data_IF_994355788287
#
_entry.id   IF_994355788287
#
_cell.length_a   1.000
_cell.length_b   1.000
_cell.length_c   1.000
_cell.angle_alpha   90.00
_cell.angle_beta   90.00
_cell.angle_gamma   90.00
#
_symmetry.space_group_name_H-M   'P 1'
#
loop_
_entity.id
_entity.type
_entity.pdbx_description
1 polymer ?
#
# COMPACT_ATOMS: atom_id res chain seq x y z
N UNK A 1 9.54 42.86 -12.29
CA UNK A 1 11.30 42.75 -12.31
C UNK A 1 11.32 44.08 -13.14
N UNK A 2 12.78 44.24 -12.83
CA UNK A 2 13.24 45.59 -13.69
C UNK A 2 14.03 45.38 -15.06
N UNK A 3 14.09 45.97 -15.85
CA UNK A 3 14.29 46.11 -17.37
C UNK A 3 15.68 45.52 -17.47
N UNK A 4 16.67 45.68 -16.29
CA UNK A 4 17.99 45.47 -16.43
C UNK A 4 18.08 43.49 -15.70
N UNK A 5 17.19 43.16 -14.81
CA UNK A 5 17.11 41.71 -14.84
C UNK A 5 16.29 41.07 -16.22
N UNK A 6 15.83 41.40 -16.65
CA UNK A 6 15.41 41.07 -18.13
C UNK A 6 16.37 41.13 -18.98
N UNK A 7 17.21 41.78 -19.20
CA UNK A 7 18.51 41.73 -20.21
C UNK A 7 19.22 40.57 -19.62
N UNK A 8 19.71 40.61 -18.21
CA UNK A 8 20.22 39.52 -18.02
C UNK A 8 20.08 38.10 -18.39
N UNK A 9 18.46 37.97 -17.94
CA UNK A 9 18.18 36.66 -18.52
C UNK A 9 18.21 35.93 -19.92
N UNK A 10 17.82 37.48 -20.72
CA UNK A 10 17.91 36.97 -21.97
C UNK A 10 19.32 36.66 -22.26
N UNK A 11 20.34 37.30 -22.04
CA UNK A 11 21.93 37.12 -22.05
C UNK A 11 22.56 35.42 -21.54
N UNK A 12 21.90 35.31 -20.46
CA UNK A 12 21.86 33.46 -19.97
C UNK A 12 21.47 32.92 -21.23
N UNK A 13 20.24 33.21 -21.70
CA UNK A 13 19.43 32.64 -22.31
C UNK A 13 20.03 32.09 -23.73
N UNK A 14 20.59 33.03 -24.17
CA UNK A 14 21.38 33.10 -25.55
C UNK A 14 22.87 32.34 -25.36
N UNK A 15 23.38 32.70 -24.18
CA UNK A 15 24.24 32.00 -23.99
C UNK A 15 24.50 30.32 -23.86
N UNK A 16 23.09 30.17 -23.25
CA UNK A 16 22.89 28.45 -23.33
C UNK A 16 22.38 28.09 -24.34
N UNK A 17 21.95 28.85 -25.42
CA UNK A 17 21.34 28.46 -26.87
C UNK A 17 22.55 28.29 -27.81
N UNK A 18 24.00 29.68 -27.31
CA UNK A 18 24.78 29.09 -28.18
C UNK A 18 26.19 27.86 -27.78
N UNK A 19 26.28 26.95 -26.73
CA UNK A 19 26.44 25.99 -26.60
C UNK A 19 25.65 25.15 -26.51
N UNK A 20 24.40 25.06 -26.84
CA UNK A 20 23.73 23.60 -27.38
C UNK A 20 23.59 23.58 -28.87
N UNK A 21 23.53 24.51 -29.04
CA UNK A 21 23.47 25.10 -31.04
C UNK A 21 24.69 25.31 -31.80
N UNK A 22 25.36 26.20 -30.97
CA UNK A 22 26.66 26.81 -32.07
C UNK A 22 27.72 26.18 -31.44
N UNK A 23 28.14 24.82 -30.76
CA UNK A 23 28.92 24.23 -30.84
C UNK A 23 30.29 24.73 -28.87
N UNK A 24 30.05 26.09 -28.89
CA UNK A 24 30.86 26.59 -28.02
C UNK A 24 30.92 25.69 -26.99
N UNK A 25 32.88 25.47 -26.37
CA UNK A 25 32.79 24.70 -25.35
C UNK A 25 32.55 25.87 -24.15
N UNK A 26 31.60 25.61 -23.04
CA UNK A 26 31.31 26.07 -21.88
C UNK A 26 32.84 25.67 -20.59
N UNK A 27 32.91 26.76 -20.07
CA UNK A 27 33.85 26.66 -18.76
C UNK A 27 33.15 24.73 -18.25
N UNK A 28 34.51 23.81 -18.35
CA UNK A 28 34.18 22.68 -18.02
C UNK A 28 34.34 22.71 -16.44
N UNK A 29 33.51 21.95 -15.64
CA UNK A 29 33.65 21.39 -14.45
C UNK A 29 34.48 20.47 -14.34
N UNK A 30 35.24 19.89 -12.92
CA UNK A 30 36.18 18.97 -12.50
C UNK A 30 35.29 17.69 -12.77
N UNK A 31 36.08 16.32 -13.10
CA UNK A 31 35.10 15.33 -13.17
C UNK A 31 34.54 14.60 -12.02
N UNK A 32 35.15 15.17 -10.53
CA UNK A 32 34.27 15.15 -9.47
C UNK A 32 33.25 15.83 -8.99
N UNK A 33 33.29 16.78 -9.25
CA UNK A 33 32.06 17.50 -9.35
C UNK A 33 30.87 16.70 -10.31
N UNK A 34 31.07 16.48 -11.33
CA UNK A 34 30.41 16.22 -12.77
C UNK A 34 29.47 14.51 -11.60
N UNK A 35 31.18 13.92 -10.99
CA UNK A 35 30.27 12.11 -10.24
C UNK A 35 29.76 12.63 -9.12
N UNK A 36 29.78 13.61 -7.77
CA UNK A 36 28.92 14.31 -6.98
C UNK A 36 27.58 14.41 -7.45
N UNK A 37 27.77 15.63 -8.82
CA UNK A 37 25.96 16.11 -8.92
C UNK A 37 25.49 14.80 -9.59
N UNK A 38 26.11 14.03 -10.50
CA UNK A 38 25.31 12.38 -11.03
C UNK A 38 24.90 11.88 -9.47
N UNK A 39 25.88 11.48 -8.29
CA UNK A 39 25.05 11.09 -7.61
C UNK A 39 23.78 11.57 -6.99
N UNK A 40 23.77 12.80 -6.47
CA UNK A 40 23.09 13.66 -6.01
C UNK A 40 21.36 13.36 -7.07
N UNK A 41 21.38 13.43 -8.13
CA UNK A 41 20.29 12.96 -9.32
C UNK A 41 20.07 12.16 -8.86
N UNK A 42 20.86 11.26 -8.87
CA UNK A 42 20.32 9.67 -8.82
C UNK A 42 19.64 9.44 -7.24
N UNK A 43 20.30 9.89 -6.06
CA UNK A 43 19.77 10.60 -4.83
C UNK A 43 18.19 10.75 -4.59
N UNK A 44 18.66 12.05 -5.43
CA UNK A 44 16.94 13.08 -5.22
C UNK A 44 15.81 12.09 -5.76
N UNK A 45 15.83 11.11 -7.04
CA UNK A 45 14.77 10.55 -7.53
C UNK A 45 14.53 9.40 -7.17
N UNK A 46 15.62 8.57 -6.24
CA UNK A 46 15.40 7.52 -5.36
C UNK A 46 14.47 7.85 -4.72
N UNK A 47 15.05 8.71 -3.59
CA UNK A 47 14.21 8.84 -2.41
C UNK A 47 12.64 9.73 -2.88
N UNK A 48 12.83 10.44 -3.75
CA UNK A 48 10.75 10.31 -4.08
C UNK A 48 10.42 9.42 -4.84
N UNK A 49 10.79 8.48 -5.78
CA UNK A 49 10.42 7.21 -6.47
C UNK A 49 9.84 6.50 -5.06
N UNK A 50 11.41 6.17 -4.38
CA UNK A 50 11.24 5.10 -2.99
C UNK A 50 10.26 5.36 -1.99
N UNK A 51 9.72 7.02 -1.74
CA UNK A 51 8.88 6.95 -1.05
C UNK A 51 7.41 7.07 -1.21
N UNK A 52 7.52 7.46 -2.66
CA UNK A 52 5.98 7.63 -3.55
C UNK A 52 5.85 5.70 -3.24
N UNK A 53 6.48 4.90 -3.62
CA UNK A 53 5.98 3.37 -4.24
C UNK A 53 5.54 2.96 -2.60
N UNK A 54 6.19 3.71 -1.34
CA UNK A 54 6.51 2.70 -0.10
C UNK A 54 5.01 3.24 0.39
N UNK A 55 4.11 4.29 0.33
CA UNK A 55 2.83 4.64 0.51
C UNK A 55 2.04 4.13 -0.09
N UNK A 56 2.47 4.01 -1.90
CA UNK A 56 1.19 2.72 -2.14
C UNK A 56 1.28 1.57 -2.21
N UNK A 57 2.45 0.85 -1.79
CA UNK A 57 2.67 -0.05 -0.47
C UNK A 57 1.54 -0.51 0.27
N UNK A 58 1.61 0.73 1.05
CA UNK A 58 1.09 0.67 2.73
C UNK A 58 -0.92 1.24 2.53
N UNK A 59 -0.90 1.88 1.54
CA UNK A 59 -2.51 1.85 0.97
C UNK A 59 -2.35 1.99 -0.19
N UNK A 60 -3.02 0.77 -0.86
CA UNK A 60 -2.92 0.59 -2.16
C UNK A 60 -4.40 1.40 -2.72
N UNK A 61 -5.30 1.26 -1.88
CA UNK A 61 -6.36 2.47 -2.21
C UNK A 61 -6.13 3.80 -2.44
N UNK A 62 -6.64 4.35 -3.62
CA UNK A 62 -6.33 5.92 -3.27
C UNK A 62 -6.62 7.02 -2.58
N UNK A 63 -8.24 6.49 -2.22
CA UNK A 63 -8.39 7.44 -1.25
C UNK A 63 -8.17 7.43 0.06
N UNK A 64 -7.53 6.49 0.49
CA UNK A 64 -6.97 5.92 1.52
C UNK A 64 -5.68 6.85 1.85
N UNK A 65 -4.80 6.22 0.67
CA UNK A 65 -3.73 7.11 0.58
C UNK A 65 -3.86 8.14 0.38
N UNK A 66 -4.57 8.96 0.25
CA UNK A 66 -4.67 10.66 0.23
C UNK A 66 -5.19 11.29 1.50
N UNK A 67 -5.54 10.24 2.75
CA UNK A 67 -5.81 10.62 4.27
C UNK A 67 -5.09 10.28 4.76
N UNK A 68 -3.95 9.09 4.21
CA UNK A 68 -2.74 8.82 5.05
C UNK A 68 -1.34 10.58 4.88
N UNK A 69 -1.41 10.50 3.63
CA UNK A 69 -0.37 11.94 3.10
C UNK A 69 -0.80 13.21 3.91
N UNK A 70 -2.17 13.48 4.56
CA UNK A 70 -3.11 14.46 4.91
C UNK A 70 -2.35 14.48 6.85
N UNK A 71 -1.63 13.36 7.13
CA UNK A 71 -1.48 13.00 8.39
C UNK A 71 -0.54 13.78 9.25
N UNK A 72 0.72 14.26 8.32
CA UNK A 72 1.56 15.16 9.17
C UNK A 72 1.22 16.42 9.86
N UNK A 73 0.21 17.42 9.45
CA UNK A 73 -0.58 18.51 9.72
C UNK A 73 -1.48 18.32 10.96
N UNK A 74 -2.06 17.11 11.50
CA UNK A 74 -3.11 17.05 12.52
C UNK A 74 -2.56 16.76 13.54
N UNK A 75 -1.05 15.89 14.12
CA UNK A 75 -0.25 15.25 15.34
C UNK A 75 0.20 16.60 16.22
N UNK A 76 0.00 17.24 15.56
CA UNK A 76 0.53 19.09 16.24
C UNK A 76 -0.97 19.86 16.57
N UNK A 77 -1.78 19.96 16.23
CA UNK A 77 -2.95 20.81 16.52
C UNK A 77 -3.94 20.07 17.45
N UNK A 78 -4.31 18.72 18.27
CA UNK A 78 -5.34 18.01 18.93
C UNK A 78 -4.65 17.10 19.51
N UNK A 79 -3.93 16.54 20.81
CA UNK A 79 -3.46 16.01 21.44
C UNK A 79 -4.37 14.80 21.28
N UNK A 80 -5.05 14.29 20.31
CA UNK A 80 -6.22 13.14 20.58
C UNK A 80 -4.88 12.27 19.35
N UNK A 81 -5.36 11.27 20.00
CA UNK A 81 -5.00 9.84 19.76
C UNK A 81 -6.09 9.38 18.89
N UNK A 82 -6.47 10.08 17.78
CA UNK A 82 -7.48 9.15 17.23
C UNK A 82 -6.38 8.68 15.53
N UNK A 83 -6.28 7.57 15.33
CA UNK A 83 -6.02 6.64 14.42
C UNK A 83 -6.10 7.44 13.15
N UNK A 84 -5.90 6.86 11.84
CA UNK A 84 -5.08 6.57 10.58
C UNK A 84 -6.03 7.82 9.89
N UNK A 85 -7.31 7.59 10.08
CA UNK A 85 -8.54 8.74 9.85
C UNK A 85 -9.69 7.90 8.61
N UNK A 86 -8.86 6.65 9.04
CA UNK A 86 -9.52 6.02 7.70
C UNK A 86 -9.46 4.50 8.16
N UNK A 87 -10.43 3.09 7.88
CA UNK A 87 -10.87 2.04 8.24
C UNK A 87 -9.76 1.28 7.56
N UNK A 88 -9.20 -0.03 7.86
CA UNK A 88 -7.94 -1.01 7.64
C UNK A 88 -9.16 -1.87 6.92
N UNK A 89 -8.96 -2.91 6.16
CA UNK A 89 -10.18 -3.79 5.11
C UNK A 89 -10.10 -4.94 6.24
N UNK A 90 -9.37 -5.16 7.17
CA UNK A 90 -9.28 -6.17 8.03
C UNK A 90 -10.75 -6.13 9.68
N UNK A 91 -10.29 -4.32 9.48
CA UNK A 91 -11.62 -3.95 10.10
C UNK A 91 -12.76 -4.18 9.83
N UNK A 92 -13.05 -3.84 8.32
CA UNK A 92 -14.36 -4.09 7.39
C UNK A 92 -15.09 -5.68 7.41
N UNK A 93 -13.83 -6.29 7.24
CA UNK A 93 -13.70 -7.84 7.42
C UNK A 93 -14.37 -8.59 8.71
N UNK A 94 -13.99 -7.84 10.01
CA UNK A 94 -14.15 -8.46 11.19
C UNK A 94 -15.63 -7.81 11.57
N UNK A 95 -16.04 -7.21 11.67
CA UNK A 95 -17.07 -6.27 11.50
C UNK A 95 -18.36 -7.10 10.65
N UNK A 96 -18.05 -7.25 9.63
CA UNK A 96 -19.24 -8.74 8.66
C UNK A 96 -18.75 -9.72 9.60
N UNK A 97 -18.12 -10.43 10.41
CA UNK A 97 -17.72 -11.71 10.45
C UNK A 97 -18.35 -11.61 12.20
N UNK A 98 -18.16 -10.70 12.73
CA UNK A 98 -18.93 -9.90 14.28
C UNK A 98 -20.81 -9.90 13.77
N UNK A 99 -21.17 -9.06 12.96
CA UNK A 99 -22.12 -8.68 12.82
C UNK A 99 -22.91 -10.33 12.74
N UNK A 100 -22.60 -11.29 11.37
CA UNK A 100 -23.20 -12.19 11.66
C UNK A 100 -22.90 -13.11 12.44
N UNK A 101 -22.16 -13.44 13.22
CA UNK A 101 -21.42 -13.96 14.11
C UNK A 101 -22.47 -14.39 15.46
N UNK A 102 -23.18 -12.75 15.27
CA UNK A 102 -23.54 -12.56 16.26
C UNK A 102 -25.70 -12.82 16.12
N UNK A 103 -25.68 -12.60 14.66
CA UNK A 103 -27.25 -13.10 13.96
C UNK A 103 -27.31 -14.71 14.13
N UNK A 104 -25.97 -15.68 13.79
CA UNK A 104 -26.36 -16.88 13.75
C UNK A 104 -26.21 -17.12 15.14
N UNK A 105 -27.36 -17.11 16.25
CA UNK A 105 -27.58 -17.37 17.44
C UNK A 105 -26.40 -18.08 18.33
N UNK A 106 -26.39 -17.55 19.92
CA UNK A 106 -25.02 -18.35 20.72
C UNK A 106 -25.11 -19.42 20.50
N UNK A 107 -26.14 -20.61 20.28
CA UNK A 107 -25.98 -21.85 20.04
C UNK A 107 -25.17 -22.39 19.24
N UNK A 108 -24.72 -21.54 17.89
CA UNK A 108 -23.84 -22.45 16.53
C UNK A 108 -22.59 -21.92 16.96
N UNK A 109 -22.01 -23.13 16.99
CA UNK A 109 -20.64 -23.58 16.96
C UNK A 109 -20.08 -22.56 15.87
N UNK A 110 -20.39 -22.57 14.72
CA UNK A 110 -20.23 -21.24 13.77
C UNK A 110 -20.37 -19.90 13.74
N UNK A 111 -21.46 -19.48 14.73
CA UNK A 111 -21.40 -18.49 14.86
C UNK A 111 -20.72 -17.82 15.99
N UNK A 112 -19.69 -18.35 17.07
CA UNK A 112 -19.23 -18.68 17.96
C UNK A 112 -17.50 -18.59 16.97
N UNK A 113 -17.34 -19.16 15.95
CA UNK A 113 -16.15 -19.42 15.33
C UNK A 113 -16.30 -18.11 15.05
N UNK A 114 -17.27 -17.26 13.73
CA UNK A 114 -16.98 -16.10 13.48
C UNK A 114 -16.65 -15.35 14.16
N UNK A 115 -17.30 -15.39 15.45
CA UNK A 115 -17.29 -14.31 16.27
C UNK A 115 -15.26 -13.93 17.01
N UNK A 116 -14.56 -15.42 17.10
CA UNK A 116 -13.77 -15.63 17.31
C UNK A 116 -12.61 -14.94 16.41
N UNK A 117 -12.89 -15.12 15.19
CA UNK A 117 -11.97 -14.72 13.61
C UNK A 117 -12.29 -13.40 13.67
N UNK A 118 -13.65 -12.66 14.49
CA UNK A 118 -13.78 -11.49 13.90
C UNK A 118 -13.37 -10.46 14.90
N UNK A 119 -13.23 -11.37 15.69
CA UNK A 119 -11.69 -10.49 17.26
C UNK A 119 -10.92 -10.33 16.66
N UNK A 120 -10.22 -11.52 16.28
CA UNK A 120 -8.89 -11.40 15.62
C UNK A 120 -8.39 -10.37 14.42
N UNK A 121 -9.08 -10.86 13.60
CA UNK A 121 -9.54 -9.99 11.93
C UNK A 121 -9.18 -8.11 12.83
N UNK A 122 -9.81 -7.56 13.76
CA UNK A 122 -9.78 -6.34 14.35
C UNK A 122 -8.26 -6.20 15.12
N UNK A 123 -7.98 -7.12 15.52
CA UNK A 123 -6.69 -7.18 15.91
C UNK A 123 -5.67 -6.93 15.25
N UNK A 124 -5.77 -7.08 13.91
CA UNK A 124 -4.54 -7.26 12.73
C UNK A 124 -4.89 -5.82 12.55
N UNK A 125 -6.30 -5.47 12.63
CA UNK A 125 -6.40 -4.41 11.64
C UNK A 125 -5.56 -3.11 12.62
N UNK A 126 -5.76 -3.18 14.32
CA UNK A 126 -4.92 -2.16 14.65
C UNK A 126 -3.59 -2.65 14.56
N UNK A 127 -2.64 -3.38 14.15
CA UNK A 127 -1.20 -3.78 13.96
C UNK A 127 -1.47 -3.89 12.99
N UNK A 128 -2.18 -3.24 11.62
CA UNK A 128 -1.70 -2.76 10.67
C UNK A 128 -1.61 -1.39 10.46
N UNK A 129 -2.86 -0.66 11.47
CA UNK A 129 -2.37 0.98 11.96
C UNK A 129 -1.88 1.44 12.01
N UNK A 130 -1.04 0.21 13.79
CA UNK A 130 0.29 0.48 13.94
C UNK A 130 1.45 1.00 13.07
N UNK A 131 1.76 -0.47 12.31
CA UNK A 131 2.59 -0.05 11.07
C UNK A 131 2.59 1.45 9.99
N UNK A 132 1.02 1.32 9.31
CA UNK A 132 1.20 2.43 8.72
C UNK A 132 1.85 3.98 9.56
N UNK A 133 1.34 3.65 10.45
CA UNK A 133 2.38 5.17 11.49
C UNK A 133 3.50 5.04 11.64
N UNK A 134 3.99 3.70 12.13
CA UNK A 134 5.75 3.68 12.19
C UNK A 134 6.45 3.80 11.30
N UNK A 135 5.89 3.66 9.64
CA UNK A 135 6.25 3.81 8.94
C UNK A 135 6.48 5.26 7.91
N UNK A 136 5.45 5.75 8.36
CA UNK A 136 5.27 7.09 7.96
C UNK A 136 6.24 8.10 8.78
N UNK A 137 5.70 8.19 10.22
CA UNK A 137 7.00 8.82 11.12
C UNK A 137 8.52 8.25 10.95
N UNK A 138 8.94 7.10 10.99
CA UNK A 138 10.36 6.88 10.92
C UNK A 138 11.02 6.86 9.88
N UNK A 139 10.41 6.66 8.34
CA UNK A 139 11.05 6.53 7.54
C UNK A 139 10.28 7.82 6.16
N UNK A 140 8.80 7.68 5.97
CA UNK A 140 8.46 8.53 5.24
C UNK A 140 8.64 10.17 4.94
N UNK A 141 8.46 10.73 6.57
CA UNK A 141 8.59 11.81 6.83
C UNK A 141 9.93 12.89 6.78
N UNK A 142 11.20 11.41 7.42
CA UNK A 142 12.44 11.65 7.32
C UNK A 142 13.01 11.75 5.68
N UNK A 143 12.57 11.04 4.98
CA UNK A 143 12.50 11.10 3.57
C UNK A 143 12.11 12.22 2.97
N UNK A 144 10.66 12.64 3.27
CA UNK A 144 10.56 14.06 2.87
C UNK A 144 10.90 15.09 3.10
N UNK A 145 11.20 15.35 4.26
CA UNK A 145 12.61 16.10 5.17
C UNK A 145 13.35 16.69 3.91
N UNK A 146 14.62 15.49 3.94
CA UNK A 146 15.27 15.59 3.05
C UNK A 146 15.39 15.66 1.72
N UNK A 147 13.96 15.73 1.08
CA UNK A 147 13.71 15.83 -0.05
C UNK A 147 13.47 17.41 -0.29
N UNK A 148 12.43 17.77 0.92
CA UNK A 148 11.91 19.45 1.08
C UNK A 148 13.31 20.67 1.30
N UNK A 149 14.00 19.78 1.95
CA UNK A 149 15.00 20.95 2.51
C UNK A 149 16.57 20.85 1.72
N UNK A 150 17.58 19.22 1.87
CA UNK A 150 18.49 19.68 1.51
C UNK A 150 18.67 19.39 0.02
N UNK A 151 17.72 18.34 -0.57
CA UNK A 151 18.07 17.99 -2.15
C UNK A 151 17.56 19.30 -2.58
N UNK A 152 16.61 20.26 -2.08
CA UNK A 152 16.26 21.26 -2.76
C UNK A 152 17.10 22.68 -2.75
N UNK A 153 17.86 23.07 -1.76
CA UNK A 153 18.94 23.59 -1.43
C UNK A 153 20.11 22.87 -2.17
N UNK A 154 20.49 21.99 -2.41
CA UNK A 154 21.63 21.55 -3.66
C UNK A 154 20.53 21.80 -4.95
N UNK A 155 19.46 21.79 -5.41
CA UNK A 155 19.13 21.93 -6.70
C UNK A 155 19.05 23.65 -6.44
N UNK A 156 18.90 24.21 -5.74
CA UNK A 156 19.17 25.82 -5.79
C UNK A 156 20.67 26.28 -6.62
N UNK A 157 21.52 25.79 -5.72
CA UNK A 157 22.91 25.83 -5.45
C UNK A 157 23.52 25.62 -7.03
N UNK A 158 23.28 24.14 -7.36
CA UNK A 158 23.72 24.03 -8.55
C UNK A 158 22.86 24.90 -10.07
N UNK A 159 21.47 25.36 -9.58
CA UNK A 159 21.25 26.07 -10.05
C UNK A 159 21.54 27.67 -10.46
N UNK A 160 22.01 27.74 -9.70
CA UNK A 160 22.74 29.33 -9.28
C UNK A 160 24.06 29.13 -9.96
N UNK A 161 25.30 27.93 -10.00
CA UNK A 161 25.95 27.98 -10.20
C UNK A 161 26.14 27.97 -11.99
N UNK A 162 25.11 27.14 -12.32
CA UNK A 162 25.34 27.21 -13.93
C UNK A 162 24.84 28.62 -14.24
N UNK A 163 23.69 29.37 -13.58
CA UNK A 163 23.34 30.70 -13.73
C UNK A 163 25.02 32.07 -13.75
N UNK A 164 25.47 31.83 -12.72
CA UNK A 164 27.20 31.95 -12.76
C UNK A 164 27.99 32.13 -14.04
N UNK A 165 28.19 30.65 -14.37
CA UNK A 165 29.10 29.97 -15.37
C UNK A 165 28.67 30.65 -16.78
N UNK A 166 27.07 30.72 -16.77
CA UNK A 166 26.78 31.42 -18.21
C UNK A 166 26.90 32.82 -18.55
N UNK A 167 27.18 33.84 -17.09
CA UNK A 167 27.72 34.94 -17.01
C UNK A 167 28.90 35.05 -17.59
N UNK A 168 29.78 34.21 -16.80
CA UNK A 168 31.00 34.50 -16.68
C UNK A 168 31.35 34.08 -18.49
N UNK A 169 31.00 33.08 -18.95
CA UNK A 169 31.49 32.66 -20.31
C UNK A 169 30.77 33.87 -21.16
N UNK A 170 29.90 34.68 -21.18
CA UNK A 170 29.51 35.52 -21.65
C UNK A 170 29.97 36.63 -21.79
N UNK A 171 30.78 37.53 -20.21
CA UNK A 171 31.21 38.13 -20.24
C UNK A 171 33.08 37.69 -21.33
N UNK A 172 33.56 36.46 -20.79
CA UNK A 172 34.90 36.11 -21.68
C UNK A 172 35.24 36.43 -23.09
N UNK A 173 33.84 35.89 -23.64
CA UNK A 173 33.44 36.20 -24.71
C UNK A 173 33.33 37.47 -25.29
N UNK A 174 33.40 38.19 -24.71
CA UNK A 174 33.30 39.79 -25.07
C UNK A 174 34.45 40.57 -24.19
N UNK A 175 35.82 40.38 -24.23
CA UNK A 175 36.82 40.43 -23.23
C UNK A 175 37.63 42.19 -23.99
N UNK A 176 37.04 42.37 -25.08
CA UNK A 176 37.46 43.46 -26.08
C UNK A 176 36.56 44.79 -25.38
N UNK A 177 35.72 44.68 -24.55
CA UNK A 177 34.45 45.48 -24.37
C UNK A 177 34.19 45.58 -22.94
N UNK A 178 34.56 45.27 -22.22
CA UNK A 178 34.53 45.03 -20.93
C UNK A 178 35.92 45.30 -19.96
N UNK A 179 35.43 45.78 -18.59
CA UNK A 179 36.68 46.20 -17.93
C UNK A 179 36.84 44.81 -17.45
N UNK A 180 38.28 45.15 -17.06
CA UNK A 180 39.21 43.59 -16.12
C UNK A 180 38.28 43.97 -14.74
N UNK A 181 37.86 44.46 -14.03
CA UNK A 181 37.20 44.31 -12.61
C UNK A 181 36.05 43.36 -12.86
N UNK A 182 35.33 43.84 -14.02
CA UNK A 182 34.31 43.48 -14.41
C UNK A 182 34.28 41.81 -14.49
N UNK A 183 35.38 41.46 -15.04
CA UNK A 183 35.54 39.67 -15.33
C UNK A 183 35.89 39.26 -14.12
N UNK A 184 37.04 40.01 -13.38
CA UNK A 184 37.65 39.40 -12.29
C UNK A 184 35.91 39.43 -11.16
N UNK A 185 35.57 39.98 -11.01
CA UNK A 185 33.94 39.68 -10.04
C UNK A 185 32.92 38.71 -10.72
N UNK A 186 33.11 38.28 -11.87
CA UNK A 186 32.25 37.29 -12.68
C UNK A 186 33.23 36.10 -12.32
N UNK A 187 34.30 36.06 -12.26
CA UNK A 187 35.27 34.71 -12.01
C UNK A 187 34.99 34.32 -10.51
N UNK A 188 35.42 34.98 -9.78
CA UNK A 188 34.87 35.25 -7.75
C UNK A 188 33.69 35.03 -7.74
N UNK A 189 32.56 35.28 -8.28
CA UNK A 189 30.91 34.78 -8.45
C UNK A 189 30.74 33.25 -8.40
N UNK A 190 31.51 33.18 -9.60
CA UNK A 190 31.03 31.60 -10.15
C UNK A 190 32.20 30.77 -8.94
N UNK A 191 33.32 31.23 -8.84
CA UNK A 191 34.14 30.56 -7.83
C UNK A 191 33.30 30.07 -6.79
N UNK A 192 32.73 31.16 -6.36
CA UNK A 192 32.06 30.93 -4.69
C UNK A 192 31.08 30.37 -4.98
N UNK A 193 30.43 30.80 -6.50
CA UNK A 193 28.71 29.59 -5.97
C UNK A 193 28.94 27.66 -6.58
N UNK A 194 30.72 27.75 -6.70
CA UNK A 194 31.13 26.25 -7.58
C UNK A 194 31.02 25.62 -5.92
N UNK A 195 31.72 26.39 -5.09
CA UNK A 195 32.75 26.15 -3.60
C UNK A 195 31.42 25.70 -2.61
N UNK A 196 30.03 26.88 -2.79
CA UNK A 196 28.99 26.50 -2.28
C UNK A 196 27.93 24.73 -2.26
N UNK A 197 28.03 24.94 -3.89
CA UNK A 197 27.72 23.85 -4.44
C UNK A 197 28.24 22.27 -4.20
N UNK A 198 29.40 22.53 -4.07
CA UNK A 198 30.64 21.38 -4.08
C UNK A 198 30.03 20.93 -2.30
N UNK A 199 30.65 21.90 -1.28
CA UNK A 199 30.23 21.29 0.15
C UNK A 199 28.94 20.96 0.05
N UNK A 200 27.79 21.35 -0.66
CA UNK A 200 26.38 21.10 -0.16
C UNK A 200 25.99 19.74 -0.52
N UNK A 201 27.00 19.50 -1.87
CA UNK A 201 26.82 17.83 -2.69
C UNK A 201 27.25 16.81 -1.32
N UNK A 202 28.52 17.73 -1.19
CA UNK A 202 29.42 16.77 -0.41
C UNK A 202 29.38 16.50 0.75
N UNK A 203 28.22 17.31 2.00
CA UNK A 203 27.58 17.08 2.65
C UNK A 203 26.47 16.10 2.69
N UNK A 204 25.75 16.15 1.99
CA UNK A 204 25.00 14.65 1.72
C UNK A 204 25.31 12.84 1.54
N UNK A 205 26.44 13.39 0.79
CA UNK A 205 27.29 12.17 0.00
C UNK A 205 28.03 11.73 0.83
N UNK A 206 28.41 12.36 2.06
CA UNK A 206 29.33 11.60 3.06
C UNK A 206 27.99 11.45 4.50
N UNK A 207 27.03 11.75 4.45
CA UNK A 207 25.83 11.61 5.41
C UNK A 207 24.93 9.96 5.18
N UNK A 208 25.52 8.92 4.11
CA UNK A 208 24.75 8.51 4.01
C UNK A 208 24.29 7.04 4.64
N UNK A 209 24.99 7.10 6.51
CA UNK A 209 24.70 6.99 7.56
C UNK A 209 22.99 7.00 7.71
N UNK A 210 22.39 8.26 7.81
CA UNK A 210 21.02 8.28 7.87
C UNK A 210 19.88 7.88 6.29
N UNK A 211 20.51 7.76 5.50
CA UNK A 211 19.69 7.05 4.93
C UNK A 211 19.62 5.70 5.06
N UNK A 212 21.02 4.97 5.48
CA UNK A 212 20.98 3.51 5.75
C UNK A 212 20.00 3.54 7.31
N UNK A 213 20.06 3.95 8.06
CA UNK A 213 19.28 3.61 9.37
C UNK A 213 17.89 4.04 9.10
N UNK A 214 17.42 5.13 8.00
CA UNK A 214 15.69 5.06 7.83
C UNK A 214 15.49 3.75 7.00
N UNK A 215 16.47 2.79 6.10
CA UNK A 215 15.75 2.09 4.96
C UNK A 215 15.65 0.94 6.53
N UNK A 216 16.47 0.93 7.73
CA UNK A 216 16.69 -0.40 8.53
C UNK A 216 15.32 0.67 9.42
N UNK A 217 14.90 1.22 9.85
CA UNK A 217 13.71 1.56 10.65
C UNK A 217 12.26 0.86 9.79
N UNK A 218 12.03 1.22 8.26
CA UNK A 218 11.30 0.33 6.92
C UNK A 218 10.97 -0.95 7.31
N UNK A 219 11.89 -1.57 7.71
CA UNK A 219 12.65 -2.87 7.60
C UNK A 219 11.88 -3.28 9.45
N UNK A 220 12.20 -2.71 9.97
CA UNK A 220 12.18 -2.86 11.62
C UNK A 220 10.51 -2.65 11.77
N UNK A 221 9.78 -1.86 11.04
CA UNK A 221 9.01 -1.73 11.19
C UNK A 221 7.54 -3.15 10.56
N UNK A 222 8.43 -3.36 9.54
CA UNK A 222 7.87 -5.07 8.78
C UNK A 222 8.01 -5.90 9.35
N UNK A 223 8.73 -5.98 10.36
CA UNK A 223 9.34 -7.30 11.22
C UNK A 223 8.53 -7.53 12.38
N UNK A 224 8.55 -6.23 12.95
CA UNK A 224 7.87 -6.07 14.34
C UNK A 224 5.59 -6.59 14.00
N UNK A 225 5.65 -5.64 12.84
CA UNK A 225 4.11 -5.86 11.76
C UNK A 225 3.91 -7.69 12.09
N UNK A 226 4.81 -8.29 10.98
CA UNK A 226 4.73 -9.62 10.92
C UNK A 226 4.30 -10.45 11.75
N UNK A 227 5.28 -10.12 12.98
CA UNK A 227 5.39 -11.07 14.18
C UNK A 227 4.73 -10.84 15.03
N UNK A 228 4.00 -9.78 14.70
CA UNK A 228 2.42 -9.51 16.05
C UNK A 228 1.19 -10.06 15.08
N UNK A 229 1.47 -10.21 13.61
CA UNK A 229 0.33 -10.86 12.88
C UNK A 229 0.42 -12.46 12.99
N UNK A 230 1.67 -12.89 13.33
CA UNK A 230 1.59 -14.48 13.11
C UNK A 230 1.19 -14.51 14.99
N UNK A 231 1.83 -13.84 15.49
CA UNK A 231 1.55 -14.03 16.83
C UNK A 231 -0.12 -14.47 17.06
N UNK A 232 -1.13 -12.94 16.47
CA UNK A 232 -2.75 -13.30 16.24
C UNK A 232 -3.46 -14.41 15.87
N UNK A 233 -2.65 -14.68 14.46
CA UNK A 233 -2.92 -15.74 13.71
C UNK A 233 -2.67 -17.08 14.16
N UNK A 234 -1.66 -17.03 14.66
CA UNK A 234 -1.28 -18.78 15.69
C UNK A 234 -2.24 -19.11 16.74
N UNK A 235 -2.73 -17.61 17.88
CA UNK A 235 -3.80 -18.15 18.67
C UNK A 235 -4.79 -18.53 18.12
N UNK A 236 -5.34 -17.68 17.02
CA UNK A 236 -6.95 -17.64 16.47
C UNK A 236 -6.53 -19.15 15.94
N UNK A 237 -5.80 -20.06 15.08
CA UNK A 237 -5.85 -21.43 14.96
C UNK A 237 -5.74 -22.10 16.28
N UNK A 238 -5.34 -22.34 17.27
CA UNK A 238 -5.37 -22.97 17.94
C UNK A 238 -6.64 -22.74 18.87
N UNK A 239 -7.29 -21.66 18.64
CA UNK A 239 -8.97 -21.58 19.27
C UNK A 239 -9.96 -22.23 18.37
N UNK A 240 -9.25 -21.97 17.07
CA UNK A 240 -10.24 -22.71 16.03
C UNK A 240 -9.99 -24.28 16.10
N UNK A 241 -9.24 -24.80 16.16
CA UNK A 241 -8.66 -26.30 16.39
C UNK A 241 -9.36 -26.74 17.66
N UNK A 242 -9.27 -26.15 18.73
CA UNK A 242 -10.38 -26.29 19.95
C UNK A 242 -11.58 -26.64 19.95
N UNK A 243 -12.21 -25.51 18.66
CA UNK A 243 -13.31 -25.14 18.90
C UNK A 243 -14.17 -26.75 17.83
N UNK A 244 -13.37 -27.27 16.99
CA UNK A 244 -13.34 -28.09 16.35
C UNK A 244 -13.65 -29.72 16.93
N UNK A 245 -12.67 -29.75 17.80
CA UNK A 245 -12.60 -30.84 18.48
C UNK A 245 -14.25 -30.69 19.38
N UNK A 246 -14.27 -29.56 19.86
CA UNK A 246 -15.51 -29.90 20.84
C UNK A 246 -16.69 -29.65 20.01
N UNK A 247 -16.60 -29.48 18.90
CA UNK A 247 -18.36 -30.22 17.87
C UNK A 247 -18.03 -30.97 17.72
N UNK A 248 -17.34 -31.67 17.22
CA UNK A 248 -17.04 -33.02 16.66
C UNK A 248 -17.35 -33.70 18.06
N UNK A 249 -17.44 -33.58 19.39
CA UNK A 249 -18.03 -34.57 20.01
C UNK A 249 -19.54 -34.20 20.73
N UNK A 250 -20.21 -33.20 19.65
CA UNK A 250 -21.19 -32.81 20.11
C UNK A 250 -21.82 -34.14 19.34
N UNK A 251 -22.95 -34.47 20.17
CA UNK A 251 -24.25 -35.90 18.96
C UNK A 251 -25.26 -34.65 18.39
N UNK A 252 -25.29 -35.46 17.03
CA UNK A 252 -25.96 -34.81 15.99
C UNK A 252 -27.31 -34.62 16.27
N UNK A 253 -27.91 -33.33 16.95
CA UNK A 253 -29.30 -33.33 16.72
C UNK A 253 -30.30 -33.80 15.45
N UNK A 254 -30.63 -34.95 16.25
CA UNK A 254 -31.70 -35.40 15.01
C UNK A 254 -32.53 -34.05 14.44
N UNK A 255 -33.31 -34.00 12.99
CA UNK A 255 -34.04 -33.02 13.17
C UNK A 255 -35.43 -33.71 12.71
N UNK A 256 -36.18 -33.70 13.74
CA UNK A 256 -37.58 -33.66 14.00
C UNK A 256 -38.74 -32.61 13.48
N UNK A 257 -38.78 -32.84 11.81
CA UNK A 257 -40.29 -31.96 11.38
C UNK A 257 -41.15 -31.93 12.23
N UNK A 258 -41.44 -30.58 12.12
CA UNK A 258 -42.48 -30.23 13.06
C UNK A 258 -43.67 -30.49 12.48
N UNK A 259 -45.07 -31.09 13.30
CA UNK A 259 -45.85 -31.94 12.62
C UNK A 259 -46.70 -30.78 11.61
N UNK A 260 -46.89 -31.04 10.84
CA UNK A 260 -48.11 -30.23 10.17
C UNK A 260 -49.11 -30.06 10.66
N UNK A 261 -49.52 -28.75 10.57
CA UNK A 261 -50.59 -28.35 11.44
C UNK A 261 -51.88 -28.86 10.26
N UNK A 262 -52.50 -29.76 10.83
CA UNK A 262 -53.78 -29.83 9.96
C UNK A 262 -54.66 -29.00 10.19
N UNK A 263 -54.89 -27.46 9.62
CA UNK A 263 -56.01 -26.94 9.92
C UNK A 263 -57.23 -28.07 9.29
N UNK A 264 -58.33 -28.42 10.31
CA UNK A 264 -59.56 -28.45 9.74
C UNK A 264 -60.58 -27.62 9.90
N UNK A 265 -60.76 -27.85 8.37
CA UNK A 265 -61.99 -26.94 8.11
C UNK A 265 -63.10 -27.74 8.40
N UNK A 266 -63.70 -27.47 9.46
CA UNK A 266 -64.85 -27.72 9.45
C UNK A 266 -65.71 -26.89 9.12
N UNK A 267 -66.25 -27.46 7.48
CA UNK A 267 -67.15 -27.02 6.79
C UNK A 267 -68.32 -28.42 6.70
N UNK A 268 -69.55 -27.73 7.85
CA UNK A 268 -70.34 -28.47 8.01
C UNK A 268 -71.55 -28.17 6.57
N UNK A 269 -71.71 -29.00 5.99
CA UNK A 269 -72.27 -29.74 4.91
C UNK A 269 -72.96 -30.49 4.41
N UNK A 270 -73.96 -31.72 5.07
CA UNK A 270 -74.44 -32.66 4.46
C UNK A 270 -74.15 -33.47 3.07
N UNK A 271 -73.28 -34.76 2.85
CA UNK A 271 -73.74 -35.11 1.69
C UNK A 271 -72.35 -36.32 0.99
N UNK A 272 -72.82 -37.74 1.37
CA UNK A 272 -72.56 -38.45 0.32
C UNK A 272 -71.10 -39.30 -0.48
N UNK A 273 -70.73 -40.45 0.51
CA UNK A 273 -70.29 -41.63 -0.13
C UNK A 273 -69.18 -41.28 -1.09
N UNK A 274 -67.71 -42.20 -0.98
CA UNK A 274 -67.29 -42.65 -2.06
C UNK A 274 -65.74 -42.67 -1.87
N UNK A 275 -65.41 -44.31 -1.21
CA UNK A 275 -64.43 -44.87 -2.29
C UNK A 275 -62.79 -44.88 -2.04
N UNK A 276 -61.94 -45.32 -0.99
CA UNK A 276 -60.66 -46.19 -0.95
C UNK A 276 -59.58 -45.55 -1.52
N UNK A 277 -58.55 -45.93 -0.70
CA UNK A 277 -57.26 -46.31 -0.87
C UNK A 277 -56.23 -45.89 -0.06
N UNK A 278 -55.75 -47.26 0.47
CA UNK A 278 -54.54 -47.16 1.43
C UNK A 278 -53.08 -46.83 0.26
N UNK A 279 -52.50 -45.51 0.45
CA UNK A 279 -51.14 -45.68 -0.35
C UNK A 279 -49.53 -46.47 1.03
N UNK A 280 -49.01 -47.37 0.90
CA UNK A 280 -47.86 -47.15 1.71
C UNK A 280 -46.69 -46.41 1.90
N UNK A 281 -45.99 -46.61 2.01
CA UNK A 281 -44.82 -45.52 2.82
C UNK A 281 -43.79 -46.73 1.86
N UNK A 282 -43.02 -46.02 1.21
CA UNK A 282 -41.74 -46.65 0.87
C UNK A 282 -40.63 -46.56 2.09
N UNK A 283 -39.95 -47.78 2.65
CA UNK A 283 -39.03 -47.81 3.93
C UNK A 283 -37.85 -46.95 3.63
N UNK A 284 -37.20 -46.48 4.83
CA UNK A 284 -35.86 -45.83 5.00
C UNK A 284 -34.71 -47.26 4.39
N UNK A 285 -33.74 -46.13 3.71
CA UNK A 285 -32.61 -46.56 2.95
C UNK A 285 -31.88 -45.77 4.29
N UNK A 286 -31.40 -46.55 5.31
CA UNK A 286 -30.07 -46.48 5.75
C UNK A 286 -29.55 -46.44 5.22
N UNK A 287 -28.47 -45.24 4.23
CA UNK A 287 -27.03 -45.47 4.33
C UNK A 287 -26.16 -44.48 5.03
N UNK A 288 -25.68 -45.77 6.55
CA UNK A 288 -24.71 -45.47 7.16
C UNK A 288 -23.65 -45.55 5.96
N UNK A 289 -23.21 -43.69 6.27
CA UNK A 289 -22.18 -43.39 5.65
C UNK A 289 -21.42 -43.22 6.94
N UNK A 290 -20.93 -44.00 7.47
CA UNK A 290 -19.37 -44.58 8.50
C UNK A 290 -18.34 -43.55 7.67
N UNK A 291 -18.56 -42.33 7.25
CA UNK A 291 -17.45 -41.74 6.89
C UNK A 291 -16.56 -41.00 8.26
N UNK A 292 -16.18 -41.81 9.29
CA UNK A 292 -15.30 -41.31 10.06
C UNK A 292 -13.82 -41.97 9.83
N UNK A 293 -13.50 -40.48 10.01
CA UNK A 293 -11.58 -40.88 9.98
C UNK A 293 -11.06 -40.74 8.17
N UNK A 294 -11.08 -39.66 7.46
CA UNK A 294 -10.40 -39.85 6.32
C UNK A 294 -10.31 -38.26 5.36
N UNK A 295 -10.02 -37.16 6.23
CA UNK A 295 -9.45 -35.98 6.17
C UNK A 295 -8.72 -35.04 6.93
N UNK A 296 -8.24 -35.19 8.04
CA UNK A 296 -7.44 -34.67 8.59
C UNK A 296 -6.04 -35.05 8.84
N UNK A 297 -5.12 -35.73 7.57
CA UNK A 297 -4.18 -36.07 7.05
C UNK A 297 -3.38 -35.43 6.00
N UNK A 298 -3.86 -34.30 6.26
CA UNK A 298 -2.90 -33.45 4.92
C UNK A 298 -2.61 -31.92 5.39
N UNK A 299 -2.46 -32.16 6.63
CA UNK A 299 -1.87 -30.55 7.32
C UNK A 299 -0.46 -31.21 8.18
N UNK A 300 -0.05 -32.48 8.06
CA UNK A 300 1.36 -32.44 8.89
C UNK A 300 2.20 -33.03 7.60
N UNK A 301 3.01 -32.46 6.38
CA UNK A 301 3.96 -33.22 6.26
C UNK A 301 5.28 -32.65 6.92
N UNK A 302 6.20 -33.27 7.12
CA UNK A 302 7.15 -33.07 8.04
C UNK A 302 8.46 -32.97 7.13
N UNK A 303 8.48 -31.73 6.59
CA UNK A 303 9.21 -31.40 5.47
C UNK A 303 8.59 -30.41 4.95
N UNK A 304 8.97 -28.87 5.87
CA UNK A 304 9.20 -27.84 5.95
C UNK A 304 10.46 -27.29 6.34
N UNK A 305 11.28 -27.32 5.52
CA UNK A 305 12.54 -26.63 5.36
C UNK A 305 12.21 -24.95 5.51
N UNK A 306 12.95 -24.15 6.49
CA UNK A 306 12.96 -23.05 7.20
C UNK A 306 13.29 -21.57 5.59
N UNK A 307 13.67 -22.23 4.55
CA UNK A 307 14.36 -21.32 3.59
C UNK A 307 13.36 -21.22 2.33
N UNK A 308 12.23 -21.67 2.42
CA UNK A 308 11.37 -21.13 1.38
C UNK A 308 9.80 -20.23 1.68
N UNK A 309 10.52 -19.08 2.77
CA UNK A 309 9.39 -17.95 2.81
C UNK A 309 9.73 -16.55 1.96
N UNK A 310 10.71 -16.85 1.14
CA UNK A 310 11.17 -15.54 0.55
C UNK A 310 10.21 -14.94 -0.62
N UNK A 311 8.89 -15.88 -1.14
CA UNK A 311 8.28 -14.82 -2.32
C UNK A 311 6.91 -15.32 -2.01
N UNK A 312 6.15 -15.84 -1.40
CA UNK A 312 4.70 -16.14 -1.29
C UNK A 312 4.10 -14.47 -0.65
N UNK A 313 4.93 -13.53 -0.12
CA UNK A 313 4.29 -12.78 0.63
C UNK A 313 3.74 -11.52 -0.84
N UNK A 314 4.50 -11.75 -1.65
CA UNK A 314 4.20 -10.71 -3.10
C UNK A 314 2.70 -11.10 -4.17
N UNK A 315 2.68 -12.81 -3.87
CA UNK A 315 1.09 -13.72 -4.57
C UNK A 315 -0.24 -13.15 -3.89
N UNK A 316 -0.29 -13.26 -2.59
CA UNK A 316 -1.27 -12.54 -1.91
C UNK A 316 -1.94 -10.95 -2.73
N UNK A 317 -1.09 -10.12 -3.23
CA UNK A 317 -1.68 -9.00 -3.66
C UNK A 317 -1.97 -9.03 -5.18
N UNK A 318 -1.59 -10.29 -5.74
CA UNK A 318 -1.84 -10.35 -7.23
C UNK A 318 -2.83 -11.20 -7.81
N UNK A 319 -3.29 -12.55 -6.74
CA UNK A 319 -4.40 -13.09 -6.58
C UNK A 319 -5.69 -12.45 -6.67
N UNK A 320 -6.29 -11.36 -5.90
CA UNK A 320 -7.32 -10.72 -6.07
C UNK A 320 -7.59 -9.46 -7.61
N UNK A 321 -6.68 -9.24 -7.97
CA UNK A 321 -7.09 -8.01 -9.83
C UNK A 321 -7.46 -9.42 -11.05
N UNK A 322 -7.09 -10.80 -11.02
CA UNK A 322 -7.42 -11.88 -12.06
C UNK A 322 -8.23 -12.22 -12.32
N UNK A 323 -9.59 -11.90 -11.21
CA UNK A 323 -11.08 -12.58 -10.81
C UNK A 323 -12.05 -11.64 -11.39
N UNK A 324 -11.63 -10.02 -11.81
CA UNK A 324 -13.07 -9.58 -11.83
C UNK A 324 -12.99 -9.42 -13.36
N UNK A 325 -12.15 -10.44 -14.58
CA UNK A 325 -12.33 -10.12 -15.96
C UNK A 325 -12.92 -11.25 -16.63
N UNK A 326 -13.67 -11.63 -16.23
CA UNK A 326 -14.32 -12.75 -17.44
C UNK A 326 -15.93 -12.87 -17.62
N UNK A 327 -16.21 -11.86 -18.34
CA UNK A 327 -17.91 -12.22 -18.75
C UNK A 327 -18.97 -12.41 -18.27
N UNK A 328 -19.48 -11.17 -18.54
CA UNK A 328 -21.13 -10.90 -18.96
C UNK A 328 -21.75 -11.17 -20.29
N UNK A 329 -21.85 -12.38 -20.80
CA UNK A 329 -22.33 -12.24 -22.01
C UNK A 329 -23.64 -12.19 -22.08
N UNK A 330 -25.03 -11.63 -22.21
CA UNK A 330 -25.81 -11.16 -23.01
C UNK A 330 -26.58 -12.34 -24.33
N UNK A 331 -27.31 -13.22 -24.07
CA UNK A 331 -27.55 -13.40 -25.35
C UNK A 331 -28.37 -12.71 -26.44
N UNK A 332 -27.92 -12.63 -27.87
CA UNK A 332 -28.22 -11.69 -28.99
C UNK A 332 -29.70 -12.36 -29.12
N UNK A 333 -30.76 -11.49 -29.41
CA UNK A 333 -32.38 -11.81 -30.01
C UNK A 333 -32.16 -11.94 -31.61
N UNK A 334 -32.63 -13.09 -32.18
CA UNK A 334 -32.25 -13.20 -34.16
C UNK A 334 -33.58 -12.17 -33.98
N UNK A 335 -33.73 -11.58 -35.33
CA UNK A 335 -34.50 -10.54 -36.25
C UNK A 335 -34.77 -11.35 -37.18
N UNK A 336 -35.99 -11.80 -37.54
CA UNK A 336 -36.41 -12.71 -38.91
C UNK A 336 -36.88 -11.10 -39.89
N UNK A 337 -35.94 -10.76 -41.27
CA UNK A 337 -36.56 -10.52 -42.47
C UNK A 337 -37.84 -11.39 -43.35
N UNK A 338 -38.87 -11.01 -43.72
CA UNK A 338 -38.84 -10.07 -44.86
C UNK A 338 -41.24 -10.01 -44.72
N UNK A 339 -41.44 -9.60 -46.11
CA UNK A 339 -40.64 -9.03 -47.49
C UNK A 339 -40.93 -7.28 -46.95
#
# INVERSE_FOLDING_TARGET
>A
MSVAGLKKQFHKATQKVSEKVGGAEGTKLDEDFLEMEKKVDVTTRAVMDIMTKTTEYLQPNPATRAKMSMMSSMSKIRGGDKGPGYTQTEAVLAESMQKFGRELSEESSFGLALIDVGEAMRELAEVKDALDMEVKQNFIDPLQNLHDKDLKEIQHHLKKLEGRRLDFDYKKKRQGKLTEDDMKQALEKFDDSKEIAEQSMFNILESDIEQVSQLSALVQAQVNYHRQAAEILQQLSSKLEDRIRETSCKPRREYVPKPRTSVDFSENHNGSIGLSGPSRSPGEAVIELNLCSARVHVLNNPFFDPFQLRWTSLAVGRCMISTLKTRVSWPSRKETSSP
#
